data_IF_558302218469
#
_entry.id   IF_558302218469
#
_cell.length_a   1.000
_cell.length_b   1.000
_cell.length_c   1.000
_cell.angle_alpha   90.00
_cell.angle_beta   90.00
_cell.angle_gamma   90.00
#
_symmetry.space_group_name_H-M   'P 1'
#
loop_
_entity.id
_entity.type
_entity.pdbx_description
1 polymer ?
#
# COMPACT_ATOMS: atom_id res chain seq x y z
N UNK A 1 3.41 5.99 -43.93
CA UNK A 1 3.26 6.11 -43.01
C UNK A 1 1.88 7.17 -42.33
N UNK A 2 0.99 7.38 -43.44
CA UNK A 2 -0.32 8.55 -42.88
C UNK A 2 -2.05 7.68 -42.36
N UNK A 3 -1.29 6.33 -42.37
CA UNK A 3 -2.72 5.91 -42.08
C UNK A 3 -3.00 5.29 -40.58
N UNK A 4 -2.07 6.02 -39.48
CA UNK A 4 -2.87 5.73 -38.29
C UNK A 4 -3.45 6.56 -37.67
N UNK A 5 -3.19 8.05 -38.25
CA UNK A 5 -3.90 8.76 -37.46
C UNK A 5 -5.67 9.12 -38.13
N UNK A 6 -5.85 8.65 -38.70
CA UNK A 6 -7.05 8.63 -38.94
C UNK A 6 -8.33 7.39 -38.87
N UNK A 7 -7.49 6.51 -37.68
CA UNK A 7 -8.63 5.17 -37.07
C UNK A 7 -8.73 5.52 -36.40
N UNK A 8 -8.04 6.58 -35.26
CA UNK A 8 -8.60 7.04 -34.21
C UNK A 8 -9.16 8.54 -34.23
N UNK A 9 -10.04 9.28 -35.30
CA UNK A 9 -11.04 10.11 -34.84
C UNK A 9 -12.06 9.29 -35.16
N UNK A 10 -12.49 8.37 -35.81
CA UNK A 10 -14.12 7.71 -36.04
C UNK A 10 -14.66 7.29 -34.78
N UNK A 11 -13.84 6.66 -33.73
CA UNK A 11 -14.30 6.21 -32.51
C UNK A 11 -14.91 7.25 -31.36
N UNK A 12 -14.66 8.40 -31.36
CA UNK A 12 -15.40 10.01 -30.89
C UNK A 12 -16.50 10.45 -31.31
N UNK A 13 -17.68 9.87 -32.38
CA UNK A 13 -18.38 10.39 -32.70
C UNK A 13 -19.89 9.22 -32.46
N UNK A 14 -20.00 8.30 -32.12
CA UNK A 14 -20.58 7.37 -32.07
C UNK A 14 -21.31 6.99 -31.03
N UNK A 15 -21.22 8.61 -29.75
CA UNK A 15 -21.99 8.59 -28.73
C UNK A 15 -22.38 9.97 -28.51
N UNK A 16 -23.61 10.13 -29.31
CA UNK A 16 -23.91 11.54 -29.26
C UNK A 16 -25.64 11.83 -29.60
N UNK A 17 -26.29 10.11 -29.34
CA UNK A 17 -27.57 10.52 -30.05
C UNK A 17 -28.64 9.02 -28.90
N UNK A 18 -28.38 9.60 -27.69
CA UNK A 18 -29.86 9.10 -26.74
C UNK A 18 -29.44 9.78 -25.58
N UNK A 19 -30.42 10.92 -24.96
CA UNK A 19 -31.07 11.04 -23.69
C UNK A 19 -31.61 12.53 -23.52
N UNK A 20 -32.70 12.57 -24.72
CA UNK A 20 -33.79 13.42 -24.59
C UNK A 20 -35.00 12.33 -24.05
N UNK A 21 -35.42 12.53 -22.85
CA UNK A 21 -36.31 11.63 -22.14
C UNK A 21 -36.77 11.56 -20.81
N UNK A 22 -37.62 12.19 -20.58
CA UNK A 22 -38.23 12.40 -19.53
C UNK A 22 -38.56 11.24 -17.95
N UNK A 23 -37.90 11.26 -16.88
CA UNK A 23 -37.77 10.17 -16.41
C UNK A 23 -39.52 9.96 -15.56
N UNK A 24 -39.94 9.10 -15.81
CA UNK A 24 -41.02 8.58 -15.26
C UNK A 24 -40.88 6.73 -15.97
N UNK A 25 -40.82 5.81 -14.68
CA UNK A 25 -40.18 4.39 -15.16
C UNK A 25 -38.86 3.98 -14.25
N UNK A 26 -39.07 2.45 -13.72
CA UNK A 26 -37.88 2.25 -13.47
C UNK A 26 -36.70 2.04 -14.90
N UNK A 27 -36.43 2.81 -15.52
CA UNK A 27 -35.00 2.55 -16.04
C UNK A 27 -33.43 2.20 -15.42
N UNK A 28 -33.79 1.49 -16.34
CA UNK A 28 -31.84 0.73 -15.93
C UNK A 28 -30.79 1.68 -16.50
N UNK A 29 -30.63 2.82 -15.89
CA UNK A 29 -29.27 4.24 -16.65
C UNK A 29 -28.22 3.64 -15.87
N UNK A 30 -26.87 2.67 -16.95
CA UNK A 30 -26.05 2.68 -17.03
C UNK A 30 -25.27 4.19 -17.09
N UNK A 31 -25.44 4.51 -15.71
CA UNK A 31 -24.77 5.70 -15.51
C UNK A 31 -23.26 5.74 -15.35
N UNK A 32 -22.20 5.73 -16.29
CA UNK A 32 -20.73 6.22 -16.13
C UNK A 32 -20.14 7.19 -15.68
N UNK A 33 -21.14 7.48 -14.12
CA UNK A 33 -20.26 8.30 -13.28
C UNK A 33 -18.81 8.17 -13.39
N UNK A 34 -18.23 9.35 -13.31
CA UNK A 34 -16.71 8.48 -12.94
C UNK A 34 -17.11 8.17 -11.27
N UNK A 35 -16.33 6.24 -11.31
CA UNK A 35 -16.48 6.06 -10.34
C UNK A 35 -15.69 7.02 -8.92
N UNK A 36 -16.90 8.11 -8.28
CA UNK A 36 -15.90 8.43 -7.30
C UNK A 36 -15.55 7.12 -6.36
N UNK A 37 -13.94 6.94 -6.41
CA UNK A 37 -13.74 6.26 -5.36
C UNK A 37 -14.20 7.15 -4.44
N UNK A 38 -14.97 7.09 -3.49
CA UNK A 38 -14.92 7.06 -2.03
C UNK A 38 -13.74 6.09 -1.80
N UNK A 39 -12.68 6.79 -2.20
CA UNK A 39 -11.72 6.70 -0.82
C UNK A 39 -11.95 7.09 0.66
N UNK A 40 -12.81 5.89 1.37
CA UNK A 40 -13.19 5.98 2.63
C UNK A 40 -11.75 6.12 3.35
N UNK A 41 -11.66 7.44 3.94
CA UNK A 41 -10.69 8.44 4.53
C UNK A 41 -10.54 7.56 5.74
N UNK A 42 -10.02 6.24 5.85
CA UNK A 42 -10.03 5.55 7.57
C UNK A 42 -8.81 6.52 8.28
N UNK A 43 -10.05 8.17 8.62
CA UNK A 43 -8.91 9.53 9.60
C UNK A 43 -9.78 8.56 10.74
N UNK A 44 -9.01 7.22 11.43
CA UNK A 44 -8.97 7.13 12.30
C UNK A 44 -8.51 8.03 13.39
N UNK A 45 -9.49 8.51 14.28
CA UNK A 45 -9.05 9.51 14.89
C UNK A 45 -7.44 9.09 15.89
N UNK A 46 -6.55 9.74 15.29
CA UNK A 46 -5.22 9.50 15.96
C UNK A 46 -5.25 10.64 17.44
N UNK A 47 -5.92 9.90 18.25
CA UNK A 47 -5.63 10.39 19.75
C UNK A 47 -4.11 11.22 19.86
N UNK A 48 -4.37 12.62 20.12
CA UNK A 48 -2.73 13.02 20.09
C UNK A 48 -1.72 12.26 20.49
N UNK A 49 -0.75 12.41 19.71
CA UNK A 49 0.86 11.38 19.60
C UNK A 49 1.49 12.02 20.97
N UNK A 50 0.48 10.95 22.17
CA UNK A 50 1.14 11.00 23.58
C UNK A 50 3.06 9.38 23.20
N UNK A 51 3.55 10.54 23.66
CA UNK A 51 4.73 9.70 23.68
C UNK A 51 4.07 8.42 24.54
N UNK A 52 5.00 7.42 24.37
CA UNK A 52 4.97 6.03 24.88
C UNK A 52 6.41 4.85 25.19
N UNK A 53 6.79 4.78 26.48
CA UNK A 53 7.68 4.01 26.42
C UNK A 53 7.17 2.52 26.85
N UNK A 54 7.64 1.73 25.33
CA UNK A 54 8.03 0.34 25.05
C UNK A 54 8.72 -0.34 25.82
N UNK A 55 8.56 -1.36 26.56
CA UNK A 55 9.10 -2.46 27.07
C UNK A 55 9.77 -3.30 26.05
N UNK A 56 11.00 -3.19 25.93
CA UNK A 56 11.86 -3.45 24.54
C UNK A 56 12.84 -4.52 25.40
N UNK A 57 13.23 -5.53 24.98
CA UNK A 57 13.92 -6.82 25.53
C UNK A 57 15.24 -6.58 24.48
N UNK A 58 15.79 -5.36 24.94
CA UNK A 58 16.98 -5.44 24.40
C UNK A 58 18.45 -6.55 24.25
N UNK A 59 18.91 -6.17 22.85
CA UNK A 59 19.89 -7.45 22.94
C UNK A 59 20.90 -6.04 21.39
N UNK A 60 21.99 -6.19 22.01
CA UNK A 60 23.31 -5.80 21.09
C UNK A 60 23.19 -6.43 19.91
N UNK A 61 23.69 -5.73 18.95
CA UNK A 61 23.89 -6.60 17.73
C UNK A 61 25.41 -7.14 17.84
N UNK A 62 25.29 -8.41 17.42
CA UNK A 62 26.70 -9.10 17.60
C UNK A 62 28.19 -8.44 17.04
N UNK A 63 27.89 -7.49 15.46
CA UNK A 63 28.65 -7.50 14.32
C UNK A 63 28.48 -6.66 13.55
N UNK A 64 29.14 -6.07 12.56
CA UNK A 64 28.96 -4.47 12.17
C UNK A 64 27.83 -4.38 10.70
N UNK A 65 27.06 -6.04 10.19
CA UNK A 65 25.77 -6.28 9.36
C UNK A 65 24.77 -6.57 9.87
N UNK A 66 24.37 -6.93 11.29
CA UNK A 66 22.97 -7.36 11.85
C UNK A 66 22.13 -5.85 12.53
N UNK A 67 22.90 -5.05 12.15
CA UNK A 67 21.93 -4.20 11.88
C UNK A 67 20.59 -4.12 11.98
N UNK A 68 19.89 -4.71 10.71
CA UNK A 68 18.78 -4.82 10.12
C UNK A 68 17.95 -6.21 11.38
N UNK A 69 18.19 -7.04 11.52
CA UNK A 69 17.72 -8.13 12.17
C UNK A 69 18.13 -7.42 13.56
N UNK A 70 18.72 -6.87 14.19
CA UNK A 70 18.95 -6.81 15.97
C UNK A 70 17.74 -5.52 15.98
N UNK A 71 17.42 -4.47 14.54
CA UNK A 71 16.64 -3.92 15.08
C UNK A 71 14.84 -4.14 15.50
N UNK A 72 14.74 -5.53 13.97
CA UNK A 72 13.53 -6.11 14.04
C UNK A 72 13.44 -6.80 15.02
N UNK A 73 14.26 -7.80 15.77
CA UNK A 73 13.97 -8.50 16.88
C UNK A 73 13.97 -7.55 18.05
N UNK A 74 14.76 -6.67 18.18
CA UNK A 74 14.08 -5.66 19.76
C UNK A 74 12.76 -5.10 19.73
N UNK A 75 12.58 -4.83 18.33
CA UNK A 75 10.92 -4.11 17.86
C UNK A 75 9.95 -5.51 18.17
N UNK A 76 10.23 -6.60 17.49
CA UNK A 76 9.30 -7.71 17.63
C UNK A 76 9.56 -8.12 19.59
N UNK A 77 10.73 -7.72 19.94
CA UNK A 77 10.04 -8.08 21.54
C UNK A 77 9.16 -7.75 22.27
N UNK A 78 8.76 -6.16 21.99
CA UNK A 78 7.50 -5.49 23.08
C UNK A 78 6.19 -6.57 22.21
N UNK A 79 6.04 -7.17 21.43
CA UNK A 79 4.90 -8.66 21.29
C UNK A 79 4.99 -9.47 21.89
N UNK A 80 6.10 -9.50 22.64
CA UNK A 80 6.51 -11.15 23.51
C UNK A 80 6.92 -11.76 22.35
N UNK A 81 7.53 -11.56 21.16
CA UNK A 81 8.09 -12.47 20.49
C UNK A 81 9.64 -12.96 20.86
N UNK A 82 9.77 -13.92 21.21
CA UNK A 82 11.57 -14.52 21.76
C UNK A 82 11.92 -14.82 20.89
N UNK A 83 12.79 -14.25 19.96
CA UNK A 83 13.38 -14.95 18.38
C UNK A 83 14.88 -14.31 18.91
N UNK A 84 15.51 -15.73 18.58
CA UNK A 84 17.28 -15.45 18.19
C UNK A 84 18.05 -15.24 16.91
N UNK A 85 18.78 -14.20 17.57
CA UNK A 85 19.02 -13.14 16.64
C UNK A 85 20.20 -13.82 15.24
N UNK A 86 20.71 -15.19 15.11
CA UNK A 86 20.80 -15.48 14.00
C UNK A 86 19.85 -16.19 12.91
N UNK A 87 19.16 -16.72 13.84
CA UNK A 87 17.29 -16.87 13.23
C UNK A 87 17.06 -16.01 12.48
N UNK A 88 16.78 -14.65 13.31
CA UNK A 88 16.13 -13.48 12.67
C UNK A 88 17.27 -12.98 11.22
N UNK A 89 18.30 -12.87 11.49
CA UNK A 89 19.53 -12.69 10.51
C UNK A 89 19.41 -13.52 9.56
N UNK A 90 19.59 -15.28 9.23
CA UNK A 90 19.05 -16.39 8.24
C UNK A 90 17.57 -15.55 7.62
N UNK A 91 16.52 -15.43 8.37
CA UNK A 91 15.30 -14.81 7.97
C UNK A 91 15.06 -13.95 7.03
N UNK A 92 16.04 -12.88 7.68
CA UNK A 92 16.08 -11.78 6.69
C UNK A 92 16.88 -11.90 5.65
N UNK A 93 17.77 -12.69 4.97
CA UNK A 93 18.62 -12.79 4.48
C UNK A 93 20.09 -12.00 4.61
N UNK A 94 20.14 -11.91 6.03
CA UNK A 94 21.28 -11.10 6.05
C UNK A 94 22.68 -11.42 5.44
N UNK A 95 23.39 -10.94 4.94
CA UNK A 95 25.18 -10.55 4.54
C UNK A 95 26.38 -9.76 4.93
N UNK A 96 27.33 -10.22 5.09
CA UNK A 96 27.65 -9.23 5.13
C UNK A 96 28.16 -7.97 4.59
N UNK A 97 27.50 -8.01 3.71
CA UNK A 97 26.42 -6.45 2.99
C UNK A 97 25.69 -6.10 4.10
N UNK A 98 24.91 -6.76 4.49
CA UNK A 98 23.88 -6.33 5.50
C UNK A 98 22.36 -6.37 5.23
N UNK A 99 21.54 -6.23 5.52
CA UNK A 99 20.37 -6.55 4.97
C UNK A 99 19.55 -5.65 4.08
N UNK A 100 18.67 -6.08 3.11
CA UNK A 100 18.35 -5.14 2.08
C UNK A 100 16.52 -5.21 2.50
N UNK A 101 15.82 -3.60 2.80
CA UNK A 101 14.64 -3.29 2.99
C UNK A 101 13.52 -3.84 2.04
N UNK A 102 12.37 -3.88 2.33
CA UNK A 102 11.35 -4.40 1.59
C UNK A 102 10.92 -2.45 1.28
N UNK A 103 10.51 -3.00 -0.08
CA UNK A 103 9.91 -1.73 -1.00
C UNK A 103 8.34 -1.74 -1.63
#
# INVERSE_FOLDING_TARGET
MRTDILRKTALTAAGLAFTGGAIAGPITTAYAAPAQHVTASVQADRKGNGERQLDVRYEAQPNFYYCGPAAARNALSVQGKNIDMDAMAKEMGTTEAGTNSIN
#
